data_IF_113458137635
#
_entry.id   IF_113458137635
#
_cell.length_a   1.000
_cell.length_b   1.000
_cell.length_c   1.000
_cell.angle_alpha   90.00
_cell.angle_beta   90.00
_cell.angle_gamma   90.00
#
_symmetry.space_group_name_H-M   'P 1'
#
loop_
_entity.id
_entity.type
_entity.pdbx_description
1 polymer ?
#
# COMPACT_ATOMS: atom_id res chain seq x y z
N UNK A 1 10.50 -14.81 -0.83
CA UNK A 1 9.61 -13.34 -0.59
C UNK A 1 9.67 -13.21 1.06
N UNK A 2 10.06 -12.28 1.10
CA UNK A 2 10.56 -12.01 2.84
C UNK A 2 8.69 -11.98 3.63
N UNK A 3 8.40 -13.19 4.45
CA UNK A 3 7.20 -13.09 4.98
C UNK A 3 6.43 -11.66 5.34
N UNK A 4 7.46 -10.90 5.84
CA UNK A 4 6.66 -9.52 6.22
C UNK A 4 6.09 -8.54 4.86
N UNK A 5 6.71 -8.78 3.88
CA UNK A 5 6.46 -8.32 2.28
C UNK A 5 5.25 -8.91 1.94
N UNK A 6 5.57 -10.36 2.18
CA UNK A 6 4.04 -10.99 1.64
C UNK A 6 2.93 -10.43 2.04
N UNK A 7 2.89 -10.54 3.32
CA UNK A 7 1.83 -10.05 4.24
C UNK A 7 1.53 -8.74 3.99
N UNK A 8 2.49 -7.61 3.82
CA UNK A 8 1.79 -6.32 3.41
C UNK A 8 1.16 -6.29 2.11
N UNK A 9 1.46 -7.31 1.10
CA UNK A 9 1.14 -6.98 -0.61
C UNK A 9 -0.44 -8.08 -0.36
N UNK A 10 -0.50 -8.65 0.70
CA UNK A 10 -1.82 -9.66 1.20
C UNK A 10 -2.98 -8.74 1.64
N UNK A 11 -2.59 -8.04 2.59
CA UNK A 11 -3.36 -7.06 3.57
C UNK A 11 -4.46 -6.12 2.37
N UNK A 12 -4.85 -5.96 1.65
CA UNK A 12 -5.69 -5.61 0.53
C UNK A 12 -6.63 -6.60 0.30
N UNK A 13 -6.50 -7.94 0.47
CA UNK A 13 -7.51 -8.96 0.47
C UNK A 13 -7.66 -9.21 1.76
N UNK A 14 -7.43 -8.91 3.00
CA UNK A 14 -7.78 -8.98 4.14
C UNK A 14 -8.69 -8.26 4.81
N UNK A 15 -9.68 -8.89 5.09
CA UNK A 15 -11.17 -7.90 6.15
C UNK A 15 -9.78 -7.33 6.71
N UNK A 16 -10.49 -5.56 6.85
CA UNK A 16 -10.25 -4.29 7.10
C UNK A 16 -10.07 -4.70 9.11
N UNK A 17 -10.82 -5.64 10.14
CA UNK A 17 -11.07 -5.72 11.18
C UNK A 17 -9.87 -6.44 11.75
N UNK A 18 -9.82 -7.32 11.01
CA UNK A 18 -8.17 -7.93 10.74
C UNK A 18 -6.87 -7.73 10.34
N UNK A 19 -6.96 -6.57 9.80
CA UNK A 19 -5.78 -6.21 8.84
C UNK A 19 -4.07 -5.82 9.92
N UNK A 20 -4.54 -5.22 11.08
CA UNK A 20 -3.78 -4.34 12.23
C UNK A 20 -3.38 -5.55 13.01
N UNK A 21 -4.27 -6.48 13.39
CA UNK A 21 -3.76 -7.78 14.28
C UNK A 21 -2.59 -8.44 13.16
N UNK A 22 -2.92 -8.95 12.15
CA UNK A 22 -2.09 -9.28 11.37
C UNK A 22 -0.63 -8.90 10.96
N UNK A 23 -1.00 -7.73 10.81
CA UNK A 23 0.35 -6.44 10.92
C UNK A 23 1.03 -7.02 12.21
N UNK A 24 0.47 -6.32 13.23
CA UNK A 24 1.16 -6.45 14.96
C UNK A 24 1.75 -7.94 15.22
N UNK A 25 1.25 -8.74 14.45
CA UNK A 25 1.75 -10.01 14.87
C UNK A 25 3.01 -10.42 14.62
N UNK A 26 2.81 -9.76 13.05
CA UNK A 26 4.15 -10.07 11.65
C UNK A 26 5.31 -9.15 12.00
N UNK A 27 4.87 -8.04 12.35
CA UNK A 27 5.94 -7.30 12.90
C UNK A 27 6.62 -7.50 13.99
N UNK A 28 6.24 -7.80 15.62
CA UNK A 28 7.17 -9.08 16.12
C UNK A 28 7.65 -10.07 15.70
N UNK A 29 7.46 -10.27 14.93
CA UNK A 29 8.40 -11.70 14.39
C UNK A 29 9.64 -10.93 13.74
N UNK A 30 9.86 -10.03 13.11
CA UNK A 30 10.84 -8.96 12.87
C UNK A 30 11.56 -8.58 13.80
N UNK A 31 10.60 -7.67 14.61
CA UNK A 31 11.86 -7.43 15.96
C UNK A 31 12.47 -8.53 16.52
N UNK A 32 11.79 -9.95 16.72
CA UNK A 32 12.25 -11.35 17.45
C UNK A 32 13.58 -11.65 16.69
N UNK A 33 13.31 -11.78 15.38
CA UNK A 33 14.55 -12.29 14.22
C UNK A 33 15.63 -10.94 14.52
N UNK A 34 15.32 -9.59 14.20
CA UNK A 34 16.78 -8.65 14.64
C UNK A 34 17.59 -8.81 16.01
N UNK A 35 16.40 -9.35 17.12
CA UNK A 35 17.40 -9.39 18.45
C UNK A 35 18.25 -10.69 18.43
N UNK A 36 17.82 -11.90 17.41
CA UNK A 36 18.70 -12.83 17.29
C UNK A 36 19.79 -12.39 16.30
N UNK A 37 20.27 -11.43 15.47
CA UNK A 37 21.08 -11.06 14.47
C UNK A 37 22.19 -10.45 15.53
N UNK A 38 21.39 -9.40 16.72
CA UNK A 38 22.37 -8.53 17.25
C UNK A 38 22.47 -9.22 18.29
N UNK A 39 22.66 -10.21 18.81
CA UNK A 39 23.13 -11.58 19.72
C UNK A 39 24.70 -11.43 18.74
N UNK A 40 24.33 -11.99 18.35
CA UNK A 40 24.83 -13.16 17.29
C UNK A 40 25.97 -12.67 16.09
N UNK A 41 25.51 -11.52 15.74
CA UNK A 41 25.45 -11.20 14.34
C UNK A 41 27.35 -10.67 13.91
N UNK A 42 27.93 -10.67 13.31
CA UNK A 42 29.02 -9.72 12.83
C UNK A 42 28.57 -8.16 12.74
N UNK A 43 29.56 -7.30 12.96
CA UNK A 43 28.86 -5.88 12.74
C UNK A 43 28.49 -5.82 11.53
N UNK A 44 28.83 -5.99 10.19
CA UNK A 44 28.76 -5.94 9.21
C UNK A 44 27.55 -6.44 8.59
N UNK A 45 27.04 -7.67 9.27
CA UNK A 45 25.49 -8.18 9.20
C UNK A 45 24.54 -7.29 9.90
N UNK A 46 24.93 -7.17 10.78
CA UNK A 46 24.17 -5.81 11.59
C UNK A 46 23.90 -4.84 11.42
N UNK A 47 24.43 -4.04 10.74
CA UNK A 47 24.66 -2.64 10.14
C UNK A 47 23.20 -2.88 8.97
N UNK A 48 23.90 -3.98 8.00
CA UNK A 48 22.64 -4.10 7.41
C UNK A 48 21.05 -4.86 7.16
N UNK A 49 21.06 -5.14 8.82
CA UNK A 49 19.95 -5.81 9.25
C UNK A 49 19.39 -4.66 9.93
N UNK A 50 20.22 -3.33 10.48
CA UNK A 50 19.23 -2.37 10.63
C UNK A 50 18.77 -1.42 9.41
N UNK A 51 19.45 -1.66 8.63
CA UNK A 51 18.42 -0.81 7.30
C UNK A 51 17.41 -1.81 6.65
N UNK A 52 17.33 -3.20 6.84
CA UNK A 52 16.38 -3.91 6.83
C UNK A 52 15.10 -3.47 7.73
N UNK A 53 15.19 -3.31 8.97
CA UNK A 53 14.62 -3.31 10.02
C UNK A 53 13.86 -1.73 9.65
N UNK A 54 14.96 -0.77 9.93
CA UNK A 54 13.98 0.33 8.55
C UNK A 54 13.52 0.56 7.95
N UNK A 55 13.53 0.03 6.49
CA UNK A 55 12.49 -0.18 5.84
C UNK A 55 11.02 -1.40 6.05
N UNK A 56 11.18 -2.58 6.90
CA UNK A 56 9.93 -3.11 7.54
C UNK A 56 9.61 -1.78 8.65
N UNK A 57 10.24 -1.02 8.99
CA UNK A 57 9.10 -0.12 9.78
C UNK A 57 8.43 1.05 9.13
N UNK A 58 8.97 1.24 7.65
CA UNK A 58 8.18 2.10 6.98
C UNK A 58 7.50 1.00 6.35
N UNK A 59 7.31 0.09 5.87
CA UNK A 59 6.49 -0.50 5.52
C UNK A 59 5.06 -1.23 6.48
N UNK A 60 5.59 -0.94 7.38
CA UNK A 60 4.82 -1.37 8.41
C UNK A 60 3.66 0.33 8.83
N UNK A 61 4.39 1.24 8.98
CA UNK A 61 3.83 2.66 9.31
C UNK A 61 2.44 2.84 7.69
N UNK A 62 2.87 2.69 6.70
CA UNK A 62 2.25 2.98 5.53
C UNK A 62 1.31 1.02 4.70
N UNK A 63 1.29 0.27 5.86
CA UNK A 63 0.84 -1.02 5.37
C UNK A 63 -0.65 -0.69 5.55
N UNK A 64 -1.33 -0.44 6.39
CA UNK A 64 -2.98 -0.57 6.68
C UNK A 64 -3.70 0.69 5.70
N UNK A 65 -3.04 1.89 5.54
CA UNK A 65 -3.22 2.65 4.25
C UNK A 65 -3.27 2.47 3.23
N UNK A 66 -2.64 1.21 2.54
CA UNK A 66 -2.39 0.80 1.40
C UNK A 66 -3.07 -0.24 1.27
N UNK A 67 -3.07 -0.84 2.19
CA UNK A 67 -4.31 -1.76 1.93
C UNK A 67 -5.55 -1.41 1.93
N UNK A 68 -5.90 -0.41 2.12
CA UNK A 68 -7.26 0.77 2.02
C UNK A 68 -7.38 0.93 0.49
N UNK A 69 -6.35 1.57 0.34
CA UNK A 69 -6.43 2.17 -1.12
C UNK A 69 -6.22 1.21 -2.20
N UNK A 70 -5.49 0.45 -2.16
CA UNK A 70 -5.65 -1.30 -2.85
C UNK A 70 -6.69 -1.53 -3.12
N UNK A 71 -7.58 -2.08 -1.90
CA UNK A 71 -9.06 -2.89 -1.75
C UNK A 71 -9.29 -2.23 -2.60
N UNK A 72 -9.69 -0.93 -2.60
CA UNK A 72 -10.71 0.58 -2.96
C UNK A 72 -10.40 0.30 -4.57
N UNK A 73 -9.23 0.38 -4.72
CA UNK A 73 -8.35 0.81 -6.10
C UNK A 73 -9.13 -0.60 -7.06
N UNK A 74 -9.09 -1.62 -5.93
CA UNK A 74 -9.68 -2.98 -7.42
C UNK A 74 -10.44 -3.13 -7.38
N UNK A 75 -11.66 -2.74 -6.43
CA UNK A 75 -12.47 -2.70 -6.31
C UNK A 75 -13.55 -1.66 -7.19
N UNK A 76 -12.69 -1.03 -7.43
CA UNK A 76 -13.16 0.16 -8.89
C UNK A 76 -12.65 -0.29 -10.31
N UNK A 77 -11.99 -0.70 -10.50
CA UNK A 77 -11.61 -1.68 -11.05
C UNK A 77 -12.24 -3.03 -12.01
N UNK A 78 -12.96 -3.24 -10.33
CA UNK A 78 -14.10 -4.56 -11.13
C UNK A 78 -15.36 -3.98 -11.72
N UNK A 79 -15.73 -2.73 -10.70
CA UNK A 79 -17.07 -1.82 -11.24
C UNK A 79 -17.00 -1.01 -12.40
N UNK A 80 -15.82 -0.68 -12.88
CA UNK A 80 -15.88 -0.11 -14.15
C UNK A 80 -16.14 -1.07 -15.61
N UNK A 81 -16.67 -0.44 -16.34
CA UNK A 81 -17.30 -0.96 -17.47
C UNK A 81 -16.15 -1.61 -18.38
N UNK A 82 -15.70 -2.86 -18.18
CA UNK A 82 -14.87 -3.64 -18.89
C UNK A 82 -14.70 -3.56 -20.61
N UNK A 83 -15.82 -3.00 -21.32
CA UNK A 83 -15.75 -3.96 -22.72
C UNK A 83 -16.80 -2.78 -23.38
N UNK A 84 -17.45 -1.92 -22.86
CA UNK A 84 -17.75 -1.43 -23.85
C UNK A 84 -18.02 0.56 -23.29
N UNK A 85 -17.13 1.37 -23.26
CA UNK A 85 -17.41 2.59 -22.79
C UNK A 85 -17.84 3.79 -23.45
N UNK A 86 -18.04 3.32 -24.94
CA UNK A 86 -18.45 3.92 -25.91
C UNK A 86 -20.22 4.04 -25.97
N UNK A 87 -20.79 2.96 -25.14
CA UNK A 87 -22.39 3.20 -24.91
C UNK A 87 -22.49 2.54 -23.79
N UNK A 88 -21.93 2.43 -22.55
CA UNK A 88 -22.02 2.25 -21.16
C UNK A 88 -22.91 3.41 -20.99
N UNK A 89 -23.97 3.30 -20.47
CA UNK A 89 -25.39 4.41 -20.23
C UNK A 89 -25.33 4.16 -18.36
N UNK A 90 -24.39 3.07 -18.36
CA UNK A 90 -24.47 2.75 -16.49
C UNK A 90 -23.73 4.28 -16.13
N UNK A 91 -24.50 4.64 -14.72
CA UNK A 91 -23.97 6.09 -14.34
C UNK A 91 -22.76 5.71 -13.04
N UNK A 92 -23.46 4.31 -12.56
CA UNK A 92 -21.90 4.01 -11.46
C UNK A 92 -20.97 3.65 -12.17
N UNK A 93 -20.71 3.29 -13.17
CA UNK A 93 -19.24 2.09 -13.94
C UNK A 93 -18.36 3.71 -14.27
N UNK A 94 -19.46 4.69 -14.64
CA UNK A 94 -18.55 6.19 -14.73
C UNK A 94 -17.91 6.42 -13.89
N UNK A 95 -18.91 6.54 -12.52
CA UNK A 95 -18.49 7.02 -11.24
C UNK A 95 -17.22 6.31 -10.48
N UNK A 96 -17.68 4.69 -11.21
CA UNK A 96 -15.96 4.03 -10.53
C UNK A 96 -14.89 4.00 -11.66
N UNK A 97 -15.27 4.62 -12.50
CA UNK A 97 -13.93 5.10 -13.53
C UNK A 97 -13.20 6.52 -13.07
N UNK A 98 -13.86 7.17 -13.16
CA UNK A 98 -13.60 8.75 -12.24
C UNK A 98 -13.20 8.66 -10.99
N UNK A 99 -13.59 8.10 -10.05
CA UNK A 99 -12.99 7.82 -9.02
C UNK A 99 -12.12 7.03 -8.98
N UNK A 100 -11.60 6.70 -9.92
CA UNK A 100 -10.19 5.33 -9.88
C UNK A 100 -9.28 6.41 -10.18
N UNK A 101 -9.59 7.00 -11.49
CA UNK A 101 -8.77 7.96 -12.21
C UNK A 101 -8.27 9.26 -11.08
N UNK A 102 -9.02 10.07 -10.36
CA UNK A 102 -8.75 10.87 -8.99
C UNK A 102 -7.69 10.04 -8.25
N UNK A 103 -8.37 8.93 -7.66
CA UNK A 103 -7.10 8.44 -6.75
C UNK A 103 -6.09 8.39 -7.32
N UNK A 104 -5.67 8.00 -8.82
CA UNK A 104 -4.02 7.04 -9.48
C UNK A 104 -3.46 8.46 -9.53
N UNK A 105 -4.46 10.04 -9.48
CA UNK A 105 -3.93 10.89 -9.97
C UNK A 105 -3.38 11.91 -8.59
N UNK A 106 -4.20 11.53 -7.59
CA UNK A 106 -4.30 12.01 -6.09
C UNK A 106 -3.15 12.26 -5.60
N UNK A 107 -2.08 11.95 -5.50
CA UNK A 107 -0.75 12.34 -5.81
C UNK A 107 0.07 13.46 -6.01
N UNK A 108 -0.34 13.47 -7.15
CA UNK A 108 0.14 15.03 -7.95
C UNK A 108 -0.93 15.91 -7.59
N UNK A 109 -1.54 15.99 -7.43
CA UNK A 109 -2.62 17.29 -6.84
C UNK A 109 -2.11 18.27 -5.55
N UNK A 110 -1.73 19.35 -5.97
CA UNK A 110 -1.28 20.13 -4.91
C UNK A 110 -2.50 20.30 -3.60
N UNK A 111 -1.99 20.63 -2.43
CA UNK A 111 -2.95 20.56 -1.01
C UNK A 111 -4.32 21.11 -1.28
N UNK A 112 -4.68 22.49 -1.96
CA UNK A 112 -5.71 23.15 -2.00
C UNK A 112 -6.62 22.77 -3.09
N UNK A 113 -6.04 22.01 -4.52
CA UNK A 113 -6.83 21.10 -5.50
C UNK A 113 -7.41 19.93 -4.51
N UNK A 114 -6.39 19.47 -3.72
CA UNK A 114 -7.02 18.06 -3.00
C UNK A 114 -8.07 18.31 -1.98
N UNK A 115 -8.24 19.53 -1.29
CA UNK A 115 -9.37 20.30 -0.46
C UNK A 115 -10.77 20.35 -1.72
N UNK A 116 -10.09 21.02 -2.74
CA UNK A 116 -11.18 21.24 -3.69
C UNK A 116 -11.97 20.03 -3.93
N UNK A 117 -11.43 19.19 -4.49
CA UNK A 117 -12.04 17.30 -5.13
C UNK A 117 -12.36 16.72 -3.93
N UNK A 118 -12.12 17.01 -2.47
CA UNK A 118 -12.49 15.70 -1.43
C UNK A 118 -13.89 15.56 -1.42
N UNK A 119 -14.71 16.80 -1.43
CA UNK A 119 -16.02 16.33 -1.96
C UNK A 119 -16.68 15.68 -3.07
N UNK A 120 -16.57 15.82 -4.38
CA UNK A 120 -16.08 15.63 -5.48
C UNK A 120 -15.69 14.11 -5.46
N UNK A 121 -14.31 13.48 -4.25
CA UNK A 121 -14.37 12.25 -4.20
C UNK A 121 -15.15 11.94 -3.79
N UNK A 122 -15.62 11.85 -2.80
CA UNK A 122 -16.62 11.12 -1.88
C UNK A 122 -17.68 10.90 -2.49
N UNK A 123 -18.38 11.85 -3.34
CA UNK A 123 -19.43 11.51 -4.05
C UNK A 123 -19.72 10.92 -5.05
N UNK A 124 -18.39 10.45 -6.25
CA UNK A 124 -17.89 10.15 -6.80
C UNK A 124 -17.64 8.45 -6.23
N UNK A 125 -17.15 8.33 -5.22
CA UNK A 125 -16.73 6.98 -4.77
C UNK A 125 -18.33 6.20 -4.18
N UNK A 126 -19.15 7.82 -3.18
CA UNK A 126 -20.34 7.00 -3.14
C UNK A 126 -21.65 6.27 -4.11
N UNK A 127 -21.27 7.08 -5.42
CA UNK A 127 -21.77 6.98 -6.62
C UNK A 127 -21.68 5.83 -7.67
N UNK A 128 -20.18 5.31 -7.10
CA UNK A 128 -19.80 3.93 -8.61
C UNK A 128 -20.37 2.90 -7.82
N UNK A 129 -20.97 2.88 -6.50
CA UNK A 129 -21.54 1.51 -5.84
C UNK A 129 -20.57 0.26 -5.58
N UNK A 130 -19.45 0.27 -6.02
CA UNK A 130 -18.41 -0.27 -5.85
C UNK A 130 -17.79 -0.66 -4.41
N UNK A 131 -17.88 0.29 -3.32
CA UNK A 131 -17.80 0.37 -1.98
C UNK A 131 -18.33 0.60 -1.32
N UNK A 132 -18.69 -0.17 0.06
CA UNK A 132 -19.77 0.26 1.11
C UNK A 132 -19.50 1.66 2.05
N UNK A 133 -20.16 2.02 2.51
CA UNK A 133 -20.06 3.47 3.35
C UNK A 133 -18.63 3.33 4.01
N UNK A 134 -18.41 2.08 5.39
CA UNK A 134 -17.20 2.44 5.77
C UNK A 134 -16.24 2.22 5.11
N UNK A 135 -16.06 1.38 3.62
CA UNK A 135 -15.07 1.49 2.84
C UNK A 135 -14.36 2.96 2.24
N UNK A 136 -15.94 3.45 1.73
CA UNK A 136 -15.68 5.09 0.93
C UNK A 136 -14.81 5.82 2.58
N UNK A 137 -15.60 5.83 3.91
CA UNK A 137 -15.19 6.64 4.91
C UNK A 137 -13.61 6.82 4.94
N UNK A 138 -13.10 5.41 4.96
CA UNK A 138 -11.46 4.95 4.91
C UNK A 138 -10.81 5.76 4.16
N UNK A 139 -11.05 5.13 2.52
CA UNK A 139 -10.68 6.03 1.80
C UNK A 139 -10.31 7.24 1.71
N UNK A 140 -11.40 8.23 2.34
CA UNK A 140 -11.33 9.68 2.53
C UNK A 140 -10.37 9.80 3.26
N UNK A 141 -11.08 8.92 4.68
CA UNK A 141 -9.19 9.36 5.72
C UNK A 141 -8.11 9.14 5.35
N UNK A 142 -7.61 7.93 4.50
CA UNK A 142 -6.44 7.99 3.54
C UNK A 142 -6.10 8.74 2.76
N UNK A 143 -6.91 9.71 2.00
CA UNK A 143 -7.12 11.10 0.86
C UNK A 143 -6.62 12.04 1.75
N UNK A 144 -7.38 12.25 2.63
CA UNK A 144 -6.92 13.73 3.63
C UNK A 144 -5.60 13.71 4.92
N UNK A 145 -4.75 12.20 4.43
CA UNK A 145 -3.44 11.93 5.45
C UNK A 145 -2.13 12.70 4.37
N UNK A 146 -2.34 12.68 3.21
CA UNK A 146 -1.59 13.61 2.09
C UNK A 146 -0.24 13.15 2.11
N UNK A 147 0.65 12.27 2.84
CA UNK A 147 1.60 11.44 3.16
C UNK A 147 2.35 10.42 2.10
N UNK A 148 3.14 10.27 1.24
CA UNK A 148 3.85 9.83 0.64
C UNK A 148 2.84 8.68 -0.41
N UNK A 149 1.68 9.67 -1.19
CA UNK A 149 0.71 8.78 -1.73
C UNK A 149 1.13 7.94 -2.86
N UNK A 150 2.54 8.41 -3.23
CA UNK A 150 3.44 7.20 -4.47
C UNK A 150 3.43 6.36 -3.68
N UNK A 151 4.18 5.75 -2.79
CA UNK A 151 4.21 4.95 -1.94
C UNK A 151 2.91 3.91 -1.38
N UNK A 152 1.78 4.61 -1.05
CA UNK A 152 0.77 3.60 -0.87
C UNK A 152 0.34 3.28 -1.97
N UNK A 153 -0.33 4.14 -3.21
CA UNK A 153 -0.85 3.09 -4.00
C UNK A 153 0.05 2.05 -4.81
N UNK A 154 1.44 3.05 -4.97
CA UNK A 154 2.80 2.09 -5.77
C UNK A 154 1.87 2.02 -7.11
N UNK A 155 3.04 1.82 -8.03
CA UNK A 155 2.86 2.13 -9.45
C UNK A 155 2.44 0.56 -9.90
N UNK A 156 1.23 0.43 -10.84
CA UNK A 156 0.59 -0.77 -11.35
C UNK A 156 1.51 -1.62 -11.89
N UNK A 157 2.85 -1.11 -12.70
CA UNK A 157 4.07 -1.71 -13.05
C UNK A 157 5.35 -1.60 -12.24
N UNK A 158 5.32 -0.96 -11.30
CA UNK A 158 6.63 -0.32 -10.86
C UNK A 158 6.00 -0.31 -8.87
N UNK A 159 6.45 -0.93 -7.85
CA UNK A 159 6.54 -0.36 -6.79
C UNK A 159 7.44 0.13 -5.71
N UNK A 160 7.46 1.55 -5.78
CA UNK A 160 8.64 2.18 -4.67
C UNK A 160 8.85 1.46 -3.68
N UNK A 161 7.25 1.26 -2.76
CA UNK A 161 7.98 0.72 -1.58
C UNK A 161 8.41 -0.62 -1.41
N UNK A 162 7.79 -1.76 -2.37
CA UNK A 162 8.47 -2.74 -2.69
C UNK A 162 9.94 -2.96 -2.98
N UNK A 163 10.16 -2.04 -3.49
CA UNK A 163 11.37 -2.00 -4.31
C UNK A 163 12.38 -1.84 -3.82
N UNK A 164 12.49 -0.26 -2.78
CA UNK A 164 13.29 -0.21 -1.97
C UNK A 164 13.48 -1.35 -0.82
N UNK A 165 12.30 -1.68 -0.19
CA UNK A 165 12.77 -3.45 0.71
C UNK A 165 13.67 -4.07 0.00
N UNK A 166 13.29 -4.89 -1.47
CA UNK A 166 14.12 -5.91 -1.87
C UNK A 166 15.36 -5.20 -1.97
N UNK A 167 15.99 -4.38 -2.73
CA UNK A 167 17.20 -4.06 -2.55
C UNK A 167 18.12 -4.03 -1.60
N UNK A 168 17.39 -3.15 -0.18
CA UNK A 168 18.12 -3.32 1.19
C UNK A 168 17.88 -4.75 1.10
N UNK A 169 17.08 -5.58 1.07
CA UNK A 169 16.88 -6.83 1.44
C UNK A 169 18.14 -7.70 0.40
N UNK A 170 18.30 -7.47 -0.59
CA UNK A 170 19.52 -7.97 -1.80
C UNK A 170 20.61 -7.83 -0.69
N UNK A 171 21.13 -6.80 -0.55
CA UNK A 171 22.50 -6.35 0.19
C UNK A 171 22.72 -7.01 1.28
N UNK A 172 21.34 -7.03 2.05
CA UNK A 172 21.41 -7.83 3.37
C UNK A 172 21.55 -9.66 3.01
N UNK A 173 21.58 -9.79 2.33
CA UNK A 173 21.54 -11.30 1.64
C UNK A 173 22.92 -11.86 0.87
N UNK A 174 23.73 -10.97 0.42
CA UNK A 174 25.00 -10.62 0.04
C UNK A 174 25.94 -10.85 1.26
N UNK A 175 25.08 -9.70 2.13
CA UNK A 175 26.85 -9.98 3.53
C UNK A 175 26.49 -10.92 4.12
N UNK A 176 25.13 -11.09 4.43
CA UNK A 176 25.10 -12.15 5.62
C UNK A 176 25.64 -13.66 5.47
N UNK A 177 25.64 -14.13 4.04
CA UNK A 177 25.59 -15.09 3.11
C UNK A 177 26.52 -15.29 2.41
N UNK A 178 27.75 -14.08 1.66
CA UNK A 178 28.55 -14.13 0.67
C UNK A 178 28.22 -14.70 -0.64
N UNK A 179 28.34 -13.78 -1.56
CA UNK A 179 28.25 -13.90 -2.82
C UNK A 179 29.65 -14.24 -2.44
N UNK A 180 30.50 -15.49 -2.31
CA UNK A 180 31.96 -16.18 -2.31
C UNK A 180 32.52 -16.37 -3.78
N UNK A 181 32.83 -15.04 -3.94
CA UNK A 181 34.06 -15.05 -5.29
C UNK A 181 35.32 -15.13 -4.54
#
# INVERSE_FOLDING_TARGET
MDVFVRIVTQLPDVPVASRRELLDQKATAVVQARAGVAVLGPPTVLGQAEKVAEQCARLEELALRRAVLRSAISALEEAWCPRNAEFCQDPHHTSAYVAWELLCRWGRLEDEERWEELDFLQFILQESHALDAEQVRQVLEVANSVACWDEIIGGFVRDPLLERFQAVREDFVDVAYGSHA
#
